data_IF_755743471477
#
_entry.id   IF_755743471477
#
_cell.length_a   1.000
_cell.length_b   1.000
_cell.length_c   1.000
_cell.angle_alpha   90.00
_cell.angle_beta   90.00
_cell.angle_gamma   90.00
#
_symmetry.space_group_name_H-M   'P 1'
#
loop_
_entity.id
_entity.type
_entity.pdbx_description
1 polymer ?
#
# COMPACT_ATOMS: atom_id res chain seq x y z
N UNK A 1 -1.01 -1.38 3.14
CA UNK A 1 -0.12 -0.55 3.01
C UNK A 1 -0.97 1.05 3.25
N UNK A 2 -1.82 1.48 2.81
CA UNK A 2 -2.29 3.02 3.17
C UNK A 2 -2.06 3.27 4.83
N UNK A 3 -2.17 2.67 5.57
CA UNK A 3 -1.60 3.17 7.47
C UNK A 3 0.19 3.21 7.59
N UNK A 4 1.03 2.27 6.59
CA UNK A 4 2.20 2.95 6.88
C UNK A 4 2.76 4.28 5.88
N UNK A 5 2.20 4.86 4.88
CA UNK A 5 2.91 5.95 4.12
C UNK A 5 2.52 7.33 4.91
N UNK A 6 2.30 7.04 6.07
CA UNK A 6 1.79 8.21 7.34
C UNK A 6 1.39 9.08 6.70
N UNK A 7 -0.04 9.35 5.11
CA UNK A 7 -0.08 10.39 4.74
C UNK A 7 -1.54 10.17 5.07
N UNK A 8 -2.87 11.58 4.79
CA UNK A 8 -3.32 11.94 4.86
C UNK A 8 -4.33 11.04 3.83
N UNK A 9 -5.59 9.87 5.02
CA UNK A 9 -6.05 10.18 6.25
C UNK A 9 -5.72 9.69 7.19
N UNK A 10 -4.19 9.05 7.60
CA UNK A 10 -3.36 8.34 8.15
C UNK A 10 -2.26 9.32 9.09
N UNK A 11 -2.30 10.66 9.01
CA UNK A 11 -1.55 11.68 9.48
C UNK A 11 -1.91 12.21 10.56
N UNK A 12 -1.33 11.69 11.90
CA UNK A 12 -1.16 12.16 13.09
C UNK A 12 -0.08 12.28 13.54
N UNK A 13 1.26 12.26 13.48
CA UNK A 13 2.65 12.33 13.51
C UNK A 13 2.95 13.52 12.76
N UNK A 14 2.93 13.60 11.72
CA UNK A 14 2.53 14.77 11.16
C UNK A 14 1.67 16.25 11.43
N UNK A 15 0.48 15.75 11.99
CA UNK A 15 -0.77 16.79 12.44
C UNK A 15 0.05 17.40 13.54
N UNK A 16 0.51 16.61 14.69
CA UNK A 16 0.94 17.66 16.25
C UNK A 16 2.29 18.14 15.94
N UNK A 17 2.64 17.60 14.29
CA UNK A 17 4.38 18.80 14.24
C UNK A 17 3.80 19.84 13.34
N UNK A 18 3.21 19.54 12.76
CA UNK A 18 2.49 20.83 11.77
C UNK A 18 1.56 21.88 12.97
N UNK A 19 1.44 21.75 13.80
CA UNK A 19 0.27 22.78 14.85
C UNK A 19 2.12 23.61 15.62
N UNK A 20 3.08 23.11 15.21
CA UNK A 20 4.40 23.92 15.57
C UNK A 20 5.07 24.09 14.97
N UNK A 21 4.88 23.43 13.19
CA UNK A 21 5.22 23.67 12.23
C UNK A 21 6.94 23.00 12.20
N UNK A 22 7.50 22.20 12.76
CA UNK A 22 8.21 21.20 12.95
C UNK A 22 9.34 20.80 12.09
N UNK A 23 8.40 20.04 10.68
CA UNK A 23 9.71 20.00 9.82
C UNK A 23 9.74 20.89 9.03
N UNK A 24 9.07 22.40 8.92
CA UNK A 24 9.59 23.66 8.18
C UNK A 24 10.20 24.32 9.09
N UNK A 25 10.61 24.38 10.41
CA UNK A 25 11.32 24.74 10.76
C UNK A 25 12.65 23.74 11.37
N UNK A 26 12.67 23.23 11.21
CA UNK A 26 13.80 22.15 11.80
C UNK A 26 14.74 21.87 10.55
N UNK A 27 14.04 21.53 9.42
CA UNK A 27 14.97 21.24 8.79
C UNK A 27 15.47 21.96 6.78
N UNK A 28 16.95 22.58 7.25
CA UNK A 28 17.38 23.05 6.21
C UNK A 28 17.18 22.26 4.38
N UNK A 29 16.69 23.26 3.77
CA UNK A 29 16.15 23.14 2.13
C UNK A 29 16.23 21.60 1.42
N UNK A 30 18.04 21.54 1.35
CA UNK A 30 18.33 20.17 0.72
C UNK A 30 17.76 18.28 1.80
N UNK A 31 17.91 18.86 2.85
CA UNK A 31 17.08 17.70 3.88
C UNK A 31 16.01 17.71 4.30
N UNK A 32 15.11 18.75 3.90
CA UNK A 32 14.06 19.31 3.53
C UNK A 32 13.03 18.31 2.26
N UNK A 33 13.85 18.47 0.99
CA UNK A 33 13.94 17.69 0.01
C UNK A 33 13.61 16.41 -0.10
N UNK A 34 14.92 15.80 0.80
CA UNK A 34 14.95 14.63 0.52
C UNK A 34 13.88 13.62 1.81
N UNK A 35 13.29 14.45 2.42
CA UNK A 35 12.34 14.36 3.68
C UNK A 35 10.88 13.84 2.48
N UNK A 36 10.65 14.84 1.56
CA UNK A 36 9.47 14.67 0.86
C UNK A 36 10.22 13.67 -0.33
N UNK A 37 11.29 13.57 -0.95
CA UNK A 37 11.13 12.10 -2.03
C UNK A 37 11.43 10.80 -1.42
N UNK A 38 11.52 10.86 0.22
CA UNK A 38 11.72 9.59 0.81
C UNK A 38 10.21 9.00 0.93
N UNK A 39 9.25 9.99 1.54
CA UNK A 39 7.66 9.93 1.89
C UNK A 39 7.10 9.60 0.22
N UNK A 40 7.49 10.55 -0.80
CA UNK A 40 7.14 9.62 -2.42
C UNK A 40 7.21 8.57 -2.69
N UNK A 41 8.82 8.04 -2.38
CA UNK A 41 9.56 6.68 -2.62
C UNK A 41 8.68 6.14 -1.89
N UNK A 42 8.34 6.12 -0.46
CA UNK A 42 7.42 5.15 0.26
C UNK A 42 6.51 5.00 -0.39
N UNK A 43 5.50 5.73 -0.66
CA UNK A 43 4.42 5.61 -1.55
C UNK A 43 4.53 4.67 -2.45
N UNK A 44 5.75 4.87 -3.71
CA UNK A 44 5.94 4.43 -4.88
C UNK A 44 5.80 3.19 -4.75
N UNK A 45 6.91 2.46 -3.89
CA UNK A 45 7.51 1.26 -3.30
C UNK A 45 6.15 0.01 -2.47
N UNK A 46 4.90 1.03 -1.60
CA UNK A 46 4.07 0.02 -1.10
C UNK A 46 3.06 0.09 -2.33
N UNK A 47 2.91 0.85 -3.07
CA UNK A 47 1.96 0.67 -4.52
C UNK A 47 2.44 -0.71 -5.33
N UNK A 48 3.85 -0.88 -5.36
CA UNK A 48 4.76 -1.44 -6.40
C UNK A 48 4.64 -3.12 -5.50
N UNK A 49 4.75 -3.01 -4.51
CA UNK A 49 4.38 -4.50 -3.61
C UNK A 49 2.84 -4.93 -3.29
N UNK A 50 2.12 -3.81 -3.48
CA UNK A 50 0.39 -4.80 -3.69
C UNK A 50 0.37 -4.95 -4.90
N UNK A 51 1.11 -4.57 -6.09
CA UNK A 51 1.01 -5.29 -7.75
C UNK A 51 1.84 -6.25 -7.65
N UNK A 52 2.82 -6.68 -7.15
CA UNK A 52 3.93 -7.55 -6.80
C UNK A 52 2.69 -8.88 -6.17
N UNK A 53 2.48 -8.66 -5.22
CA UNK A 53 1.68 -9.66 -3.99
C UNK A 53 0.65 -10.26 -4.62
N UNK A 54 -0.35 -9.11 -4.80
CA UNK A 54 -2.15 -9.29 -5.38
C UNK A 54 -1.95 -9.47 -6.51
N UNK A 55 -1.59 -8.98 -7.82
CA UNK A 55 -1.89 -8.33 -8.87
C UNK A 55 -1.00 -9.24 -9.68
N UNK A 56 -0.03 -9.93 -9.72
CA UNK A 56 0.87 -11.39 -9.98
C UNK A 56 1.87 -9.98 -10.85
N UNK A 57 2.20 -9.04 -10.55
CA UNK A 57 3.27 -8.39 -11.41
C UNK A 57 3.50 -8.19 -12.66
N UNK A 58 4.28 -9.21 -12.91
CA UNK A 58 5.02 -9.04 -14.26
C UNK A 58 3.43 -9.55 -15.56
N UNK A 59 2.49 -10.20 -14.72
CA UNK A 59 1.76 -11.49 -15.56
C UNK A 59 0.84 -10.49 -16.26
N UNK A 60 0.51 -10.75 -16.94
CA UNK A 60 -0.65 -10.05 -18.22
C UNK A 60 -2.14 -10.66 -17.61
N UNK A 61 -3.13 -9.66 -17.06
CA UNK A 61 -4.28 -10.02 -16.19
C UNK A 61 -5.21 -11.33 -16.98
N UNK A 62 -4.66 -11.68 -18.46
CA UNK A 62 -5.51 -12.39 -19.34
C UNK A 62 -4.84 -13.03 -20.10
N UNK A 63 -4.53 -14.56 -19.97
CA UNK A 63 -3.57 -15.67 -20.98
C UNK A 63 -3.85 -15.26 -21.87
N UNK A 64 -4.02 -14.14 -22.75
CA UNK A 64 -4.45 -14.20 -24.10
C UNK A 64 -3.24 -13.64 -24.72
N UNK A 65 -2.83 -14.90 -26.31
CA UNK A 65 -1.52 -14.86 -27.28
C UNK A 65 -1.05 -13.69 -27.27
N UNK A 66 -2.12 -12.15 -27.83
CA UNK A 66 -1.63 -11.07 -28.25
C UNK A 66 -0.87 -10.18 -27.03
N UNK A 67 -1.26 -10.65 -25.64
CA UNK A 67 -1.14 -9.80 -24.85
C UNK A 67 0.41 -9.81 -23.96
N UNK A 68 1.17 -11.04 -24.59
CA UNK A 68 2.49 -11.21 -24.61
C UNK A 68 3.61 -10.10 -24.77
N UNK A 69 2.90 -9.75 -26.54
CA UNK A 69 3.91 -9.06 -27.13
C UNK A 69 4.03 -7.94 -26.31
N UNK A 70 3.14 -7.13 -25.63
CA UNK A 70 3.82 -5.92 -24.71
C UNK A 70 4.77 -6.56 -23.46
N UNK A 71 6.01 -5.82 -23.51
CA UNK A 71 6.63 -5.67 -22.50
C UNK A 71 6.31 -6.14 -20.96
N UNK A 72 6.43 -7.08 -20.42
CA UNK A 72 6.07 -7.02 -18.65
C UNK A 72 5.96 -5.58 -17.66
N UNK A 73 6.98 -5.18 -18.23
CA UNK A 73 7.00 -4.13 -17.32
C UNK A 73 5.90 -2.91 -17.68
N UNK A 74 5.56 -2.76 -18.59
CA UNK A 74 4.31 -2.17 -19.11
C UNK A 74 3.30 -2.23 -18.38
N UNK A 75 3.11 -3.30 -18.28
CA UNK A 75 1.83 -4.06 -17.38
C UNK A 75 1.99 -3.94 -16.00
N UNK A 76 3.36 -3.68 -15.50
CA UNK A 76 3.55 -3.78 -14.08
C UNK A 76 3.49 -2.06 -13.83
N UNK A 77 4.13 -1.22 -14.81
CA UNK A 77 3.90 -0.05 -14.56
C UNK A 77 2.40 0.91 -14.99
N UNK A 78 1.77 0.24 -15.22
CA UNK A 78 0.30 0.26 -15.35
C UNK A 78 -0.76 0.09 -14.10
N UNK A 79 -0.45 -1.06 -13.53
CA UNK A 79 -1.23 -1.53 -12.60
C UNK A 79 -0.15 -0.64 -11.51
N UNK A 80 0.77 -0.22 -11.58
CA UNK A 80 1.63 0.41 -10.20
C UNK A 80 0.41 1.98 -10.59
N UNK A 81 0.44 2.71 -11.34
CA UNK A 81 0.04 4.00 -12.03
C UNK A 81 -1.65 3.74 -11.45
N UNK A 82 -2.77 2.72 -11.70
CA UNK A 82 -3.62 2.40 -11.46
C UNK A 82 -4.25 2.88 -9.94
N UNK A 83 -2.61 1.94 -8.51
CA UNK A 83 -2.92 1.99 -7.68
C UNK A 83 -2.69 3.20 -6.97
N UNK A 84 -1.53 3.99 -7.58
CA UNK A 84 -1.48 5.19 -7.30
C UNK A 84 -2.25 6.36 -7.54
N UNK A 85 -3.37 6.32 -8.66
CA UNK A 85 -4.33 7.22 -8.66
C UNK A 85 -5.36 6.70 -7.80
N UNK A 86 -5.90 5.16 -7.36
CA UNK A 86 -6.48 4.99 -6.28
C UNK A 86 -6.19 5.57 -5.15
N UNK A 87 -5.02 5.62 -5.02
CA UNK A 87 -4.56 6.08 -3.86
C UNK A 87 -4.65 7.57 -3.54
N UNK A 88 -4.32 8.64 -4.34
CA UNK A 88 -4.64 9.66 -4.88
C UNK A 88 -6.03 10.52 -4.50
N UNK A 89 -6.92 9.16 -5.05
CA UNK A 89 -8.61 8.96 -5.19
C UNK A 89 -8.58 9.18 -3.71
N UNK A 90 -8.43 8.52 -2.72
CA UNK A 90 -8.51 7.73 -1.88
C UNK A 90 -8.45 9.24 -0.48
N UNK A 91 -6.91 9.76 -0.83
CA UNK A 91 -6.82 11.10 -0.80
C UNK A 91 -7.49 12.07 -0.57
N UNK A 92 -8.81 12.47 -1.57
CA UNK A 92 -9.04 13.58 -1.85
C UNK A 92 -10.77 12.93 -1.56
N UNK A 93 -10.73 12.20 -0.72
CA UNK A 93 -12.38 11.98 -0.87
C UNK A 93 -12.83 11.31 0.66
N UNK A 94 -11.64 10.83 1.51
CA UNK A 94 -11.54 10.45 2.58
C UNK A 94 -11.56 12.11 3.87
N UNK A 95 -12.29 11.98 5.21
CA UNK A 95 -12.15 13.17 6.04
C UNK A 95 -10.79 12.52 6.88
N UNK A 96 -9.98 13.23 7.63
CA UNK A 96 -9.00 12.83 8.64
C UNK A 96 -9.70 12.13 9.45
N UNK A 97 -9.02 11.12 9.77
CA UNK A 97 -9.49 10.20 10.74
C UNK A 97 -8.35 10.17 12.08
N UNK A 98 -9.11 10.43 13.19
CA UNK A 98 -8.48 10.84 14.54
C UNK A 98 -7.70 9.26 14.95
N UNK A 99 -6.35 9.63 15.84
CA UNK A 99 -5.78 8.88 16.39
C UNK A 99 -6.63 7.61 17.14
N UNK A 100 -7.62 7.71 18.06
CA UNK A 100 -8.38 6.90 18.55
C UNK A 100 -9.02 6.02 17.52
N UNK A 101 -9.12 6.48 16.71
CA UNK A 101 -10.15 5.79 15.72
C UNK A 101 -9.14 4.65 15.17
N UNK A 102 -7.97 5.54 14.54
CA UNK A 102 -7.17 4.75 13.59
C UNK A 102 -6.67 3.43 14.50
N UNK A 103 -6.13 3.58 15.64
CA UNK A 103 -6.13 2.62 16.81
C UNK A 103 -6.86 1.54 16.90
N UNK A 104 -8.13 1.78 16.77
CA UNK A 104 -9.50 0.87 16.81
C UNK A 104 -9.61 -0.12 15.47
N UNK A 105 -9.06 1.08 14.79
CA UNK A 105 -9.36 0.11 13.72
C UNK A 105 -8.39 -1.23 13.25
N UNK A 106 -7.16 -0.45 13.28
CA UNK A 106 -5.48 -1.80 13.47
C UNK A 106 -5.86 -2.50 14.32
N UNK A 107 -6.17 -2.32 15.70
CA UNK A 107 -6.18 -3.45 17.10
C UNK A 107 -7.67 -4.00 17.00
N UNK A 108 -8.82 -3.57 16.56
CA UNK A 108 -10.00 -4.17 16.62
C UNK A 108 -11.03 -5.32 15.33
N UNK A 109 -10.21 -4.39 13.95
CA UNK A 109 -10.54 -4.78 12.82
C UNK A 109 -9.55 -5.03 11.94
N UNK A 110 -8.65 -4.10 11.88
CA UNK A 110 -7.01 -5.09 11.00
C UNK A 110 -6.84 -6.51 11.39
N UNK A 111 -6.15 -6.66 12.58
CA UNK A 111 -5.34 -7.33 13.80
C UNK A 111 -6.42 -9.15 13.52
N UNK A 112 -7.49 -8.76 14.04
CA UNK A 112 -8.59 -10.16 14.05
C UNK A 112 -9.03 -10.59 12.60
N UNK A 113 -9.00 -9.71 11.65
CA UNK A 113 -9.48 -10.26 10.36
C UNK A 113 -8.15 -10.79 9.50
N UNK A 114 -7.08 -10.30 9.74
CA UNK A 114 -5.71 -10.62 9.13
C UNK A 114 -5.33 -12.03 10.01
N UNK A 115 -5.84 -12.45 10.82
CA UNK A 115 -5.36 -13.75 11.53
C UNK A 115 -6.79 -14.96 10.97
N UNK A 116 -7.80 -14.21 10.90
CA UNK A 116 -9.00 -15.19 10.11
C UNK A 116 -8.89 -15.54 9.20
N UNK A 117 -8.20 -14.11 7.67
CA UNK A 117 -7.65 -14.84 6.83
C UNK A 117 -6.20 -16.28 6.71
N UNK A 118 -5.78 -15.59 7.63
CA UNK A 118 -4.28 -17.13 7.34
C UNK A 118 -5.05 -18.26 8.08
N UNK A 119 -6.28 -18.33 8.94
CA UNK A 119 -6.26 -20.00 9.60
C UNK A 119 -7.32 -20.00 8.39
N UNK A 120 -8.07 -19.31 7.43
CA UNK A 120 -9.26 -19.99 6.09
C UNK A 120 -8.29 -20.28 5.44
N UNK A 121 -7.07 -19.42 5.01
CA UNK A 121 -6.72 -19.57 3.55
C UNK A 121 -5.64 -21.21 4.05
N UNK A 122 -5.02 -21.18 5.17
CA UNK A 122 -3.95 -22.40 6.11
C UNK A 122 -5.14 -23.47 5.71
N UNK A 123 -6.49 -23.64 6.36
CA UNK A 123 -7.35 -24.36 6.73
C UNK A 123 -8.01 -25.05 5.06
N UNK A 124 -7.94 -24.28 4.02
CA UNK A 124 -8.37 -24.75 2.58
C UNK A 124 -7.33 -25.10 1.99
N UNK A 125 -6.25 -24.74 2.11
CA UNK A 125 -4.95 -25.31 1.82
C UNK A 125 -4.80 -26.66 1.98
N UNK A 126 -4.93 -27.11 3.54
CA UNK A 126 -5.09 -28.35 4.16
C UNK A 126 -6.25 -29.28 4.02
N UNK A 127 -7.73 -28.83 3.92
CA UNK A 127 -8.84 -29.23 2.74
C UNK A 127 -8.53 -29.94 1.88
N UNK A 128 -7.90 -28.71 0.86
CA UNK A 128 -7.54 -29.40 -0.89
C UNK A 128 -6.18 -29.86 -1.09
N UNK A 129 -5.60 -30.10 0.04
CA UNK A 129 -4.08 -31.47 -0.39
C UNK A 129 -3.54 -30.34 -0.95
N UNK A 130 -3.47 -29.06 -1.38
CA UNK A 130 -2.40 -28.58 -2.49
C UNK A 130 -1.07 -27.76 -1.45
N UNK A 131 -0.56 -29.04 -0.72
CA UNK A 131 0.86 -28.29 0.22
C UNK A 131 1.75 -28.86 -1.41
N UNK A 132 2.16 -27.58 -1.62
CA UNK A 132 2.85 -27.54 -2.65
C UNK A 132 3.59 -28.35 -3.78
N UNK A 133 2.87 -28.34 -5.14
CA UNK A 133 2.87 -29.25 -5.92
C UNK A 133 4.01 -28.03 -6.67
N UNK A 134 4.92 -28.28 -6.76
CA UNK A 134 6.38 -27.31 -7.77
C UNK A 134 5.48 -27.80 -8.97
N UNK A 135 4.86 -26.93 -10.01
CA UNK A 135 4.93 -27.21 -11.06
C UNK A 135 5.83 -26.44 -11.40
#
# INVERSE_FOLDING_TARGET
SLAETQRVPFDLTEAESELVAGYQTEYSSMAFALYWLGEYANILLMCALNTLLFFGGWLPPVDWAPLYWVPGIIWFLLKTLFFFFMFSWVMATVPRYRYDQLMRLGWKVFLPMSLIFVFVISGYLMATGHFGTPA
#
